data_IF_923405239336
#
_entry.id   IF_923405239336
#
_cell.length_a   1.000
_cell.length_b   1.000
_cell.length_c   1.000
_cell.angle_alpha   90.00
_cell.angle_beta   90.00
_cell.angle_gamma   90.00
#
_symmetry.space_group_name_H-M   'P 1'
#
loop_
_entity.id
_entity.type
_entity.pdbx_description
1 polymer ?
#
# COMPACT_ATOMS: atom_id res chain seq x y z
N UNK A 1 -6.52 -2.45 -9.04
CA UNK A 1 -6.96 -1.03 -7.99
C UNK A 1 -5.90 -0.39 -6.93
N UNK A 2 -6.18 0.51 -6.83
CA UNK A 2 -4.86 1.85 -6.18
C UNK A 2 -5.36 2.04 -5.07
N UNK A 3 -4.65 2.41 -4.00
CA UNK A 3 -4.85 2.75 -2.42
C UNK A 3 -3.77 3.84 -2.31
N UNK A 4 -4.49 4.87 -1.50
CA UNK A 4 -3.63 5.77 -1.17
C UNK A 4 -2.91 6.33 0.07
N UNK A 5 -2.07 6.53 0.17
CA UNK A 5 -1.76 6.93 1.75
C UNK A 5 -2.38 8.61 1.70
N UNK A 6 -3.19 8.57 3.38
CA UNK A 6 -4.10 9.84 3.50
C UNK A 6 -3.25 10.88 4.08
N UNK A 7 -1.93 10.41 4.40
CA UNK A 7 -0.90 11.68 5.40
C UNK A 7 -0.34 12.39 4.09
N UNK A 8 0.71 11.15 3.02
CA UNK A 8 1.47 11.77 2.18
C UNK A 8 1.38 11.44 1.11
N UNK A 9 0.43 10.50 0.31
CA UNK A 9 -0.29 10.66 -0.74
C UNK A 9 0.77 9.20 -1.97
N UNK A 10 1.15 8.85 -0.81
CA UNK A 10 1.74 7.77 -1.63
C UNK A 10 0.49 6.56 -1.84
N UNK A 11 1.13 6.00 -3.21
CA UNK A 11 0.20 5.35 -4.16
C UNK A 11 0.53 3.85 -4.22
N UNK A 12 -0.48 3.38 -3.95
CA UNK A 12 -0.20 1.44 -3.78
C UNK A 12 -0.79 1.00 -4.91
N UNK A 13 -0.26 0.30 -5.99
CA UNK A 13 -1.02 -0.16 -7.16
C UNK A 13 -0.99 -1.91 -7.05
N UNK A 14 -1.72 -2.42 -6.85
CA UNK A 14 -2.19 -3.89 -6.45
C UNK A 14 -1.22 -4.57 -8.14
N UNK A 15 -1.10 -4.15 -8.99
CA UNK A 15 -0.73 -4.35 -10.29
C UNK A 15 0.46 -4.87 -10.27
N UNK A 16 1.34 -3.54 -9.95
CA UNK A 16 2.52 -3.27 -9.48
C UNK A 16 3.40 -3.74 -8.35
N UNK A 17 2.36 -3.39 -7.23
CA UNK A 17 2.79 -4.24 -6.16
C UNK A 17 3.98 -2.94 -4.96
N UNK A 18 4.82 -3.28 -4.36
CA UNK A 18 6.30 -3.04 -4.01
C UNK A 18 7.37 -3.91 -3.67
N UNK A 19 7.97 -3.90 -4.40
CA UNK A 19 9.02 -5.04 -4.13
C UNK A 19 10.25 -4.78 -3.04
N UNK A 20 10.05 -3.18 -2.89
CA UNK A 20 10.91 -3.32 -2.00
C UNK A 20 10.41 -3.43 -0.37
N UNK A 21 9.66 -3.29 -0.74
CA UNK A 21 8.85 -3.75 0.81
C UNK A 21 8.23 -5.15 0.89
N UNK A 22 8.77 -5.78 0.12
CA UNK A 22 8.77 -7.32 -0.04
C UNK A 22 7.16 -7.58 -0.16
N UNK A 23 6.62 -6.84 -1.17
CA UNK A 23 5.44 -7.22 -1.86
C UNK A 23 5.49 -7.16 -3.60
N UNK A 24 5.30 -8.67 -4.02
CA UNK A 24 5.18 -9.10 -5.29
C UNK A 24 3.73 -8.03 -5.93
N UNK A 25 4.48 -7.97 -7.66
CA UNK A 25 3.15 -7.60 -8.30
C UNK A 25 1.91 -8.57 -8.18
N UNK A 26 0.61 -7.78 -8.45
CA UNK A 26 -0.16 -8.84 -8.37
C UNK A 26 -0.90 -8.76 -7.31
N UNK A 27 -0.05 -8.73 -5.92
CA UNK A 27 -0.53 -9.09 -4.46
C UNK A 27 -1.83 -7.92 -4.44
N UNK A 28 -3.13 -8.22 -3.66
CA UNK A 28 -4.15 -7.61 -3.77
C UNK A 28 -3.95 -7.09 -2.31
N UNK A 29 -5.01 -5.94 -1.55
CA UNK A 29 -4.37 -4.66 -0.82
C UNK A 29 -4.36 -5.87 0.60
N UNK A 30 -5.54 -6.75 0.67
CA UNK A 30 -6.27 -7.66 1.43
C UNK A 30 -5.58 -8.60 1.73
N UNK A 31 -4.32 -9.18 0.84
CA UNK A 31 -3.06 -9.96 1.27
C UNK A 31 -1.63 -9.49 1.96
N UNK A 32 -1.84 -7.66 1.49
CA UNK A 32 -0.82 -7.15 2.42
C UNK A 32 -1.16 -7.45 3.76
N UNK A 33 0.00 -7.88 4.93
CA UNK A 33 0.42 -7.86 5.87
C UNK A 33 0.21 -6.82 6.49
N UNK A 34 -0.64 -7.13 7.64
CA UNK A 34 -1.15 -5.87 8.64
C UNK A 34 -0.17 -4.72 8.88
N UNK A 35 0.89 -5.28 9.39
CA UNK A 35 1.60 -4.25 10.04
C UNK A 35 2.54 -3.71 8.96
N UNK A 36 1.88 -3.59 7.49
CA UNK A 36 2.46 -3.00 6.94
C UNK A 36 2.36 -1.81 7.00
N UNK A 37 3.61 -0.39 6.51
CA UNK A 37 3.30 0.86 6.92
C UNK A 37 3.98 1.28 5.72
N UNK A 38 3.28 2.81 5.20
CA UNK A 38 4.08 3.25 4.17
C UNK A 38 5.28 3.78 4.40
N UNK A 39 6.01 3.48 3.29
CA UNK A 39 7.41 4.08 3.06
C UNK A 39 7.99 5.25 3.04
N UNK A 40 6.77 5.92 2.82
CA UNK A 40 7.16 7.35 3.17
C UNK A 40 6.97 7.93 4.60
N UNK A 41 5.83 7.52 5.09
CA UNK A 41 5.41 7.98 6.29
C UNK A 41 4.95 7.52 7.62
N UNK A 42 5.56 5.81 7.07
CA UNK A 42 5.79 5.12 8.05
C UNK A 42 4.18 4.84 8.85
N UNK A 43 2.89 5.14 8.32
CA UNK A 43 1.28 5.31 8.79
C UNK A 43 1.32 3.87 8.43
N UNK A 44 0.19 3.15 9.20
CA UNK A 44 0.02 1.73 9.00
C UNK A 44 -0.82 2.04 7.93
N UNK A 45 -1.57 0.34 7.72
CA UNK A 45 -2.67 0.46 6.53
C UNK A 45 -4.03 0.89 6.82
N UNK A 46 -4.38 1.41 8.14
CA UNK A 46 -5.75 2.09 8.45
C UNK A 46 -5.65 3.33 7.67
N UNK A 47 -4.46 3.82 7.57
CA UNK A 47 -4.58 5.33 6.98
C UNK A 47 -4.03 5.33 5.28
N UNK A 48 -4.59 4.14 4.82
CA UNK A 48 -4.76 4.25 3.21
C UNK A 48 -6.05 4.55 2.72
N UNK A 49 -6.79 4.96 2.00
CA UNK A 49 -8.10 5.01 1.22
C UNK A 49 -7.98 4.09 0.09
N UNK A 50 -8.61 3.34 -0.76
CA UNK A 50 -8.89 2.77 -1.94
C UNK A 50 -9.47 4.33 -2.81
N UNK A 51 -8.42 4.27 -3.73
CA UNK A 51 -8.82 5.36 -5.25
C UNK A 51 -9.15 4.22 -6.15
N UNK A 52 -9.47 3.53 -6.24
CA UNK A 52 -9.81 3.25 -7.90
C UNK A 52 -10.91 1.74 -7.36
#
# INVERSE_FOLDING_TARGET
MKYVCDVCGWEYDEEEGYPEGGIAPGKKWEDVQEDFECPLCNVGKDQFSEVE
#
